data_IF_097324467447
#
_entry.id   IF_097324467447
#
_cell.length_a   1.000
_cell.length_b   1.000
_cell.length_c   1.000
_cell.angle_alpha   90.00
_cell.angle_beta   90.00
_cell.angle_gamma   90.00
#
_symmetry.space_group_name_H-M   'P 1'
#
loop_
_entity.id
_entity.type
_entity.pdbx_description
1 polymer ?
#
# COMPACT_ATOMS: atom_id res chain seq x y z
N UNK A 1 -29.22 12.69 34.52
CA UNK A 1 -28.77 13.22 35.77
C UNK A 1 -29.68 14.11 36.37
N UNK A 2 -29.42 13.53 37.63
CA UNK A 2 -30.54 14.35 38.76
C UNK A 2 -28.83 14.93 39.86
N UNK A 3 -29.51 16.50 40.03
CA UNK A 3 -28.51 17.49 40.11
C UNK A 3 -26.92 17.20 39.53
N UNK A 4 -25.84 16.59 40.53
CA UNK A 4 -24.68 16.95 40.23
C UNK A 4 -23.52 15.42 39.75
N UNK A 5 -24.61 14.69 40.12
CA UNK A 5 -24.38 13.21 40.16
C UNK A 5 -24.52 12.77 38.97
N UNK A 6 -23.84 11.60 38.21
CA UNK A 6 -24.45 10.41 37.36
C UNK A 6 -24.46 8.99 37.68
N UNK A 7 -26.08 8.55 37.69
CA UNK A 7 -26.35 7.51 38.17
C UNK A 7 -26.17 6.30 36.83
N UNK A 8 -25.46 5.45 37.52
CA UNK A 8 -25.11 3.86 36.46
C UNK A 8 -26.17 3.19 36.81
N UNK A 9 -27.44 2.50 35.84
CA UNK A 9 -28.04 1.37 36.73
C UNK A 9 -27.37 0.54 35.50
N UNK A 10 -26.40 -0.84 36.47
CA UNK A 10 -25.98 -1.81 35.96
C UNK A 10 -26.81 -2.69 36.76
N UNK A 11 -27.01 -3.88 35.36
CA UNK A 11 -28.15 -5.20 35.74
C UNK A 11 -27.53 -6.40 34.95
N UNK A 12 -25.98 -6.60 36.58
CA UNK A 12 -25.62 -8.03 36.25
C UNK A 12 -26.05 -8.51 37.85
N UNK A 13 -26.48 -9.83 37.28
CA UNK A 13 -27.19 -10.63 38.35
C UNK A 13 -25.94 -11.44 39.16
N UNK A 14 -24.35 -11.01 38.96
CA UNK A 14 -23.29 -11.79 39.48
C UNK A 14 -22.36 -10.74 40.34
N UNK A 15 -23.05 -9.01 40.90
CA UNK A 15 -22.60 -7.97 41.43
C UNK A 15 -23.11 -8.32 42.50
N UNK A 16 -22.08 -8.39 43.44
CA UNK A 16 -22.23 -8.59 45.18
C UNK A 16 -22.27 -7.28 45.11
N UNK A 17 -22.93 -6.54 46.06
CA UNK A 17 -22.73 -5.36 46.97
C UNK A 17 -21.50 -5.18 47.26
N UNK A 18 -20.37 -6.54 47.75
CA UNK A 18 -19.24 -6.47 48.68
C UNK A 18 -18.03 -6.58 47.68
N UNK A 19 -18.52 -6.21 46.44
CA UNK A 19 -17.37 -6.17 45.32
C UNK A 19 -16.97 -4.48 45.24
N UNK A 20 -16.35 -3.99 45.65
CA UNK A 20 -16.01 -1.99 45.36
C UNK A 20 -15.63 -2.07 44.01
N UNK A 21 -15.28 -2.55 43.20
CA UNK A 21 -14.18 -2.54 41.90
C UNK A 21 -15.09 -2.55 40.84
N UNK A 22 -16.21 -1.50 40.81
CA UNK A 22 -16.89 -1.15 39.89
C UNK A 22 -15.70 0.03 39.52
N UNK A 23 -14.82 -0.50 38.20
CA UNK A 23 -14.44 0.48 37.17
C UNK A 23 -15.14 1.35 36.36
N UNK A 24 -15.98 2.48 36.23
CA UNK A 24 -16.48 3.12 35.12
C UNK A 24 -15.48 4.19 34.42
N UNK A 25 -15.03 3.78 33.54
CA UNK A 25 -14.18 4.30 32.25
C UNK A 25 -14.84 4.95 31.18
N UNK A 26 -14.80 6.58 30.75
CA UNK A 26 -15.43 6.94 30.23
C UNK A 26 -14.84 8.26 29.58
N UNK A 27 -14.28 8.98 28.56
CA UNK A 27 -14.28 9.94 27.70
C UNK A 27 -14.81 11.12 27.98
N UNK A 28 -13.96 12.35 28.75
CA UNK A 28 -14.64 13.33 29.12
C UNK A 28 -13.91 14.26 28.45
N UNK A 29 -15.46 15.56 28.57
CA UNK A 29 -14.33 16.76 27.39
C UNK A 29 -13.31 17.55 28.70
N UNK A 30 -11.81 17.74 28.00
CA UNK A 30 -11.07 18.76 28.63
C UNK A 30 -12.04 19.97 29.25
N UNK A 31 -11.55 20.11 30.67
CA UNK A 31 -11.85 21.41 31.49
C UNK A 31 -11.17 22.08 31.57
N UNK A 32 -9.69 21.92 31.34
CA UNK A 32 -8.88 23.10 31.22
C UNK A 32 -9.09 24.30 30.65
N UNK A 33 -9.46 25.41 30.97
CA UNK A 33 -9.71 26.60 30.74
C UNK A 33 -8.38 27.46 29.94
N UNK A 34 -7.21 26.58 30.87
CA UNK A 34 -5.85 27.79 31.17
C UNK A 34 -5.08 26.77 30.44
N UNK A 35 -5.36 26.13 28.91
CA UNK A 35 -4.95 25.16 28.73
C UNK A 35 -3.99 25.95 27.11
N UNK A 36 -2.89 26.67 27.68
CA UNK A 36 -1.83 27.42 26.20
C UNK A 36 -1.83 28.84 27.01
N UNK A 37 -2.25 28.97 28.17
CA UNK A 37 -1.69 29.65 28.92
C UNK A 37 -0.51 29.47 29.76
N UNK A 38 0.66 30.49 29.64
CA UNK A 38 1.85 29.99 29.90
C UNK A 38 2.44 31.93 30.64
N UNK A 39 1.65 32.17 30.86
CA UNK A 39 1.53 34.14 31.66
C UNK A 39 1.83 33.70 32.79
N UNK A 40 0.86 32.99 33.83
CA UNK A 40 1.08 33.32 35.34
C UNK A 40 1.64 31.47 35.51
N UNK A 41 2.21 31.70 36.68
CA UNK A 41 2.18 30.21 37.25
C UNK A 41 0.12 29.62 37.63
N UNK A 42 -0.33 29.32 37.17
CA UNK A 42 -1.60 29.29 37.07
C UNK A 42 -1.63 27.94 38.67
N UNK A 43 -1.40 28.66 39.72
CA UNK A 43 -1.83 27.81 41.14
C UNK A 43 -3.14 26.44 41.46
N UNK A 44 -4.04 27.12 40.38
CA UNK A 44 -5.61 25.85 40.04
C UNK A 44 -4.72 24.45 39.73
N UNK A 45 -3.91 24.41 38.82
CA UNK A 45 -3.63 23.26 37.82
C UNK A 45 -2.19 22.73 38.80
N UNK A 46 -1.65 23.24 39.18
CA UNK A 46 -0.08 23.26 39.82
C UNK A 46 0.10 23.46 41.53
N UNK A 47 -0.21 22.10 41.91
CA UNK A 47 -0.92 22.16 43.49
C UNK A 47 0.66 21.98 44.05
N UNK A 48 1.50 21.75 43.47
CA UNK A 48 2.90 21.30 44.18
C UNK A 48 3.95 22.70 43.35
N UNK A 49 3.10 24.14 42.79
CA UNK A 49 3.96 24.90 43.06
C UNK A 49 5.60 24.85 41.53
N UNK A 50 5.31 24.36 41.02
CA UNK A 50 6.20 23.69 40.00
C UNK A 50 6.37 24.96 39.02
N UNK A 51 7.62 24.75 38.25
CA UNK A 51 7.87 25.99 37.22
C UNK A 51 7.09 25.30 35.77
N UNK A 52 6.41 26.48 35.51
CA UNK A 52 5.63 26.21 34.08
C UNK A 52 6.42 25.60 33.14
N UNK A 53 5.90 24.31 32.87
CA UNK A 53 6.40 23.94 31.56
C UNK A 53 5.94 23.85 30.06
N UNK A 54 6.66 24.75 29.50
CA UNK A 54 6.40 25.24 28.43
C UNK A 54 6.87 24.14 27.03
N UNK A 55 6.18 23.59 26.41
CA UNK A 55 6.30 22.18 25.41
C UNK A 55 7.16 23.04 24.52
N UNK A 56 8.29 22.05 24.21
CA UNK A 56 9.32 22.39 23.27
C UNK A 56 9.16 21.16 22.09
N UNK A 57 9.73 21.75 20.80
CA UNK A 57 9.38 21.02 19.81
C UNK A 57 11.58 20.80 19.18
N UNK A 58 11.17 19.18 19.83
CA UNK A 58 12.74 19.34 18.88
C UNK A 58 12.66 18.40 17.51
N UNK A 59 13.88 19.27 16.67
CA UNK A 59 13.69 18.57 15.39
C UNK A 59 14.79 17.91 15.20
N UNK A 60 14.56 16.84 14.90
CA UNK A 60 16.11 15.77 14.77
C UNK A 60 15.94 15.48 13.31
N UNK A 61 17.43 15.56 12.84
CA UNK A 61 17.67 14.47 11.41
C UNK A 61 18.31 13.44 11.33
N UNK A 62 18.24 12.42 11.08
CA UNK A 62 19.07 11.38 10.52
C UNK A 62 18.73 11.14 9.20
N UNK A 63 20.57 10.67 9.00
CA UNK A 63 20.94 9.98 7.85
C UNK A 63 21.24 8.29 7.59
N UNK A 64 20.66 8.00 6.70
CA UNK A 64 21.08 6.71 6.30
C UNK A 64 21.23 6.35 4.85
N UNK A 65 22.81 5.29 4.87
CA UNK A 65 23.55 5.30 3.38
C UNK A 65 22.00 4.02 2.45
N UNK A 66 22.02 4.51 1.25
CA UNK A 66 22.02 3.46 0.43
C UNK A 66 22.83 2.78 -0.26
N UNK A 67 22.82 1.84 -0.32
CA UNK A 67 23.42 1.15 -1.46
C UNK A 67 23.32 0.61 -2.42
N UNK A 68 23.87 1.24 -3.64
CA UNK A 68 23.43 0.64 -5.21
C UNK A 68 23.54 -0.79 -5.65
N UNK A 69 22.62 -1.25 -5.77
CA UNK A 69 22.45 -2.76 -6.34
C UNK A 69 22.58 -3.12 -7.83
N UNK A 70 23.43 -3.62 -8.43
CA UNK A 70 23.31 -3.54 -10.05
C UNK A 70 22.69 -5.38 -10.74
N UNK A 71 22.34 -4.67 -11.37
CA UNK A 71 21.26 -5.67 -12.10
C UNK A 71 21.28 -6.01 -13.70
N UNK A 72 21.92 -6.95 -14.29
CA UNK A 72 22.33 -7.58 -15.52
C UNK A 72 21.29 -8.36 -16.34
N UNK A 73 21.09 -8.04 -17.23
CA UNK A 73 20.63 -9.44 -18.37
C UNK A 73 21.03 -9.26 -19.62
N UNK A 74 21.14 -10.78 -19.86
CA UNK A 74 21.53 -10.78 -21.44
C UNK A 74 20.51 -12.06 -22.20
N UNK A 75 20.76 -11.50 -23.75
CA UNK A 75 20.36 -12.21 -24.35
C UNK A 75 21.04 -12.89 -25.19
N UNK A 76 21.44 -14.04 -25.55
CA UNK A 76 21.70 -14.78 -26.68
C UNK A 76 21.39 -15.72 -27.68
N UNK A 77 21.52 -15.28 -29.07
CA UNK A 77 20.79 -16.14 -30.22
C UNK A 77 21.94 -16.58 -31.14
N UNK A 78 21.25 -17.57 -31.64
CA UNK A 78 22.11 -18.27 -32.90
C UNK A 78 22.39 -17.32 -34.14
N UNK A 79 23.11 -17.40 -35.04
CA UNK A 79 23.22 -16.67 -36.13
C UNK A 79 22.29 -17.16 -37.37
N UNK A 80 21.54 -18.69 -37.38
CA UNK A 80 20.52 -19.06 -37.87
C UNK A 80 19.21 -18.64 -37.29
N UNK A 81 19.11 -18.55 -36.29
CA UNK A 81 17.26 -17.69 -35.89
C UNK A 81 17.67 -16.42 -36.67
N UNK A 82 18.42 -15.44 -36.29
CA UNK A 82 18.50 -14.30 -37.10
C UNK A 82 18.26 -13.95 -38.03
N UNK A 83 19.14 -14.46 -38.95
CA UNK A 83 18.57 -15.17 -40.55
C UNK A 83 17.13 -15.51 -41.17
N UNK A 84 16.45 -16.45 -40.15
CA UNK A 84 15.28 -16.75 -40.32
C UNK A 84 14.29 -16.13 -40.48
N UNK A 85 14.60 -15.17 -39.00
CA UNK A 85 13.82 -14.19 -38.64
C UNK A 85 13.25 -13.04 -39.45
N UNK A 86 14.65 -12.97 -40.02
CA UNK A 86 14.69 -11.71 -40.98
C UNK A 86 14.44 -12.22 -42.55
N UNK A 87 14.35 -13.23 -42.88
CA UNK A 87 14.26 -13.93 -44.04
C UNK A 87 12.16 -14.05 -44.26
N UNK A 88 11.58 -14.79 -42.99
CA UNK A 88 10.48 -15.40 -42.81
C UNK A 88 9.66 -14.00 -42.82
N UNK A 89 9.85 -13.15 -41.53
CA UNK A 89 9.11 -11.94 -40.97
C UNK A 89 9.65 -10.64 -41.40
N UNK A 90 10.88 -10.31 -41.65
CA UNK A 90 11.49 -9.32 -42.14
C UNK A 90 11.76 -8.58 -40.59
N UNK A 91 11.81 -9.03 -40.05
CA UNK A 91 11.97 -8.37 -38.02
C UNK A 91 13.86 -8.84 -38.05
N UNK A 92 14.23 -7.43 -37.43
CA UNK A 92 15.85 -7.45 -37.00
C UNK A 92 15.79 -8.28 -35.52
N UNK A 93 16.18 -9.39 -35.13
CA UNK A 93 16.00 -10.26 -34.00
C UNK A 93 17.25 -9.21 -32.61
N UNK A 94 18.16 -8.46 -33.44
CA UNK A 94 18.64 -7.65 -32.72
C UNK A 94 18.04 -6.49 -31.76
N UNK A 95 17.13 -5.86 -32.34
CA UNK A 95 16.05 -4.90 -32.15
C UNK A 95 15.10 -5.68 -31.34
N UNK A 96 14.38 -6.70 -32.12
CA UNK A 96 13.17 -7.21 -31.10
C UNK A 96 13.55 -7.84 -29.46
N UNK A 97 15.06 -8.50 -29.31
CA UNK A 97 15.45 -9.33 -28.42
C UNK A 97 15.50 -8.32 -27.65
N UNK A 98 15.98 -6.87 -27.74
CA UNK A 98 16.80 -5.58 -26.96
C UNK A 98 15.31 -4.76 -26.29
N UNK A 99 14.11 -4.98 -27.19
CA UNK A 99 13.39 -4.35 -26.96
C UNK A 99 12.54 -5.40 -25.48
N UNK A 100 12.42 -6.81 -26.03
CA UNK A 100 11.93 -7.67 -24.81
C UNK A 100 12.81 -7.34 -23.68
N UNK A 101 13.65 -7.97 -23.79
CA UNK A 101 14.95 -7.50 -22.42
C UNK A 101 14.42 -6.08 -21.62
N UNK A 102 14.45 -4.66 -22.40
CA UNK A 102 14.36 -3.86 -21.74
C UNK A 102 12.66 -3.61 -21.36
N UNK A 103 11.78 -4.19 -21.64
CA UNK A 103 10.63 -4.33 -20.92
C UNK A 103 10.58 -5.56 -19.34
N UNK A 104 11.66 -6.49 -19.72
CA UNK A 104 11.58 -7.25 -18.78
C UNK A 104 12.32 -6.99 -17.62
N UNK A 105 13.55 -6.32 -17.67
CA UNK A 105 14.45 -5.51 -16.34
C UNK A 105 13.56 -4.54 -15.89
N UNK A 106 12.41 -4.09 -16.62
CA UNK A 106 11.84 -2.80 -16.10
C UNK A 106 10.70 -3.01 -14.98
N UNK A 107 9.97 -4.26 -15.73
CA UNK A 107 9.05 -5.33 -14.98
C UNK A 107 9.70 -5.51 -13.76
N UNK A 108 11.45 -6.52 -13.54
CA UNK A 108 11.80 -7.04 -12.65
C UNK A 108 11.81 -5.95 -11.43
N UNK A 109 12.20 -5.02 -11.92
CA UNK A 109 12.10 -3.27 -10.93
C UNK A 109 11.11 -3.25 -10.34
N UNK A 110 10.27 -3.09 -11.13
CA UNK A 110 8.75 -2.32 -10.43
C UNK A 110 8.53 -3.19 -9.62
N UNK A 111 8.23 -5.34 -9.76
CA UNK A 111 8.08 -5.95 -9.49
C UNK A 111 8.86 -5.92 -8.14
N UNK A 112 10.20 -5.54 -7.79
CA UNK A 112 10.91 -5.38 -6.64
C UNK A 112 10.96 -4.37 -5.63
N UNK A 113 10.07 -3.16 -6.52
CA UNK A 113 9.94 -1.92 -5.59
C UNK A 113 8.39 -2.25 -4.40
N UNK A 114 7.30 -3.25 -5.66
CA UNK A 114 6.50 -3.37 -5.03
C UNK A 114 6.02 -4.13 -3.95
N UNK A 115 7.11 -5.50 -3.79
CA UNK A 115 7.75 -6.00 -2.78
C UNK A 115 8.19 -5.98 -2.05
N UNK A 116 9.01 -4.68 -1.86
CA UNK A 116 9.49 -4.19 -0.74
C UNK A 116 8.80 -3.35 0.17
N UNK A 117 7.60 -2.15 -0.78
CA UNK A 117 6.72 -1.62 -0.22
C UNK A 117 5.62 -2.60 0.89
N UNK A 118 5.37 -3.67 -0.24
CA UNK A 118 4.29 -4.80 0.62
C UNK A 118 4.90 -5.13 1.62
N UNK A 119 6.44 -5.60 1.52
CA UNK A 119 6.72 -6.35 3.11
C UNK A 119 7.13 -5.17 4.10
N UNK A 120 7.37 -3.79 3.75
CA UNK A 120 7.68 -2.71 4.85
C UNK A 120 6.42 -2.03 5.39
N UNK A 121 5.10 -2.34 4.53
CA UNK A 121 3.85 -1.62 5.12
C UNK A 121 3.22 -1.87 6.71
N UNK A 122 3.75 -0.81 7.49
CA UNK A 122 3.25 -0.43 8.54
C UNK A 122 2.28 0.05 8.85
N UNK A 123 1.66 0.57 8.03
CA UNK A 123 0.64 1.71 8.66
C UNK A 123 -0.99 0.84 9.50
N UNK A 124 -1.48 0.02 8.59
CA UNK A 124 -2.28 -0.75 9.10
C UNK A 124 -2.64 -2.23 8.37
N UNK A 125 -2.79 -3.35 9.12
CA UNK A 125 -2.37 -4.60 8.07
C UNK A 125 -4.33 -5.18 8.26
N UNK A 126 -5.16 -5.09 7.56
CA UNK A 126 -6.59 -5.78 7.66
C UNK A 126 -6.71 -6.79 6.99
N UNK A 127 -7.94 -7.51 7.19
CA UNK A 127 -7.93 -8.98 6.42
C UNK A 127 -9.52 -8.62 6.08
N UNK A 128 -10.00 -9.07 4.81
CA UNK A 128 -11.15 -9.05 4.25
C UNK A 128 -11.15 -10.47 3.70
N UNK A 129 -12.84 -11.03 3.95
CA UNK A 129 -13.06 -12.33 3.05
C UNK A 129 -14.11 -12.18 1.88
N UNK A 130 -13.49 -12.50 1.03
CA UNK A 130 -14.73 -12.54 -0.70
C UNK A 130 -15.94 -13.68 0.10
N UNK A 131 -15.78 -14.43 0.85
CA UNK A 131 -16.69 -15.01 0.93
C UNK A 131 -17.85 -14.33 1.89
N UNK A 132 -19.14 -14.62 1.09
CA UNK A 132 -19.86 -13.72 1.39
C UNK A 132 -20.89 -14.09 3.20
N UNK A 133 -20.62 -12.83 3.79
CA UNK A 133 -21.27 -12.84 5.20
C UNK A 133 -20.41 -13.28 6.38
N UNK A 134 -18.96 -13.72 5.57
CA UNK A 134 -17.73 -14.09 6.21
C UNK A 134 -17.05 -12.70 6.91
N UNK A 135 -17.31 -12.82 8.05
CA UNK A 135 -15.92 -12.07 8.90
C UNK A 135 -14.47 -12.68 9.13
N UNK A 136 -13.28 -12.01 8.88
CA UNK A 136 -12.32 -12.24 9.58
C UNK A 136 -11.56 -11.34 10.59
N UNK A 137 -11.36 -11.98 11.41
CA UNK A 137 -10.60 -10.88 12.81
C UNK A 137 -9.14 -10.86 12.20
N UNK A 138 -8.63 -9.75 11.98
CA UNK A 138 -7.20 -9.17 11.62
C UNK A 138 -6.60 -9.47 12.35
N UNK A 139 -6.81 -9.78 13.79
CA UNK A 139 -5.40 -9.60 14.73
C UNK A 139 -5.83 -11.15 14.99
N UNK A 140 -6.24 -12.27 15.41
CA UNK A 140 -6.64 -13.88 15.82
C UNK A 140 -6.60 -14.76 14.36
N UNK A 141 -7.03 -13.90 12.99
CA UNK A 141 -7.17 -14.70 12.14
C UNK A 141 -8.56 -15.83 12.12
N UNK A 142 -9.21 -15.65 13.30
CA UNK A 142 -10.30 -16.24 13.32
C UNK A 142 -11.74 -15.42 12.22
N UNK A 143 -12.52 -16.73 11.75
CA UNK A 143 -13.50 -16.50 10.76
C UNK A 143 -14.66 -16.62 11.78
N UNK A 144 -15.33 -15.86 11.16
CA UNK A 144 -16.82 -15.77 12.24
C UNK A 144 -18.30 -15.52 10.98
N UNK A 145 -18.88 -16.26 11.06
CA UNK A 145 -20.61 -16.04 10.24
C UNK A 145 -20.91 -15.12 10.82
N UNK A 146 -21.33 -13.78 10.02
CA UNK A 146 -22.13 -12.72 10.61
C UNK A 146 -23.33 -13.05 11.03
N UNK A 147 -24.31 -14.35 10.87
CA UNK A 147 -25.63 -14.48 10.83
C UNK A 147 -27.10 -14.15 10.11
N UNK A 148 -26.33 -12.98 9.44
CA UNK A 148 -27.72 -12.62 8.07
C UNK A 148 -26.95 -12.51 6.78
N UNK A 149 -28.03 -12.41 5.90
CA UNK A 149 -27.91 -12.54 4.12
C UNK A 149 -27.75 -11.14 3.59
N UNK A 150 -26.68 -10.91 2.93
CA UNK A 150 -26.66 -10.07 2.32
C UNK A 150 -26.69 -10.78 0.16
N UNK A 151 -26.45 -9.66 -0.31
CA UNK A 151 -26.08 -9.96 -2.02
C UNK A 151 -24.80 -9.39 -1.94
N UNK A 152 -24.43 -10.80 -2.65
CA UNK A 152 -22.93 -10.93 -2.90
C UNK A 152 -22.50 -8.98 -3.91
N UNK A 153 -23.20 -8.64 -4.23
CA UNK A 153 -22.69 -7.16 -4.87
C UNK A 153 -22.46 -5.87 -3.46
N UNK A 154 -23.76 -6.35 -2.27
CA UNK A 154 -23.78 -5.66 -1.00
C UNK A 154 -22.22 -5.55 -0.01
N UNK A 155 -21.99 -7.13 -0.10
CA UNK A 155 -20.99 -7.82 0.35
C UNK A 155 -19.80 -7.13 -0.34
N UNK A 156 -19.20 -7.28 -1.37
CA UNK A 156 -18.26 -6.04 -2.04
C UNK A 156 -18.13 -5.27 -1.50
N UNK A 157 -18.86 -4.49 -1.35
CA UNK A 157 -18.63 -2.89 -0.58
C UNK A 157 -18.16 -2.68 0.41
N UNK A 158 -18.17 -3.93 1.46
CA UNK A 158 -17.69 -3.87 2.21
C UNK A 158 -16.03 -3.71 2.32
N UNK A 159 -15.61 -4.03 1.04
CA UNK A 159 -13.81 -4.07 0.95
C UNK A 159 -13.91 -2.66 0.96
N UNK A 160 -14.47 -1.66 0.41
CA UNK A 160 -14.71 -0.11 0.29
C UNK A 160 -14.37 0.39 1.35
N UNK A 161 -15.25 -0.12 2.71
CA UNK A 161 -15.08 0.70 3.96
C UNK A 161 -13.48 0.28 4.22
N UNK A 162 -13.37 -1.19 4.47
CA UNK A 162 -11.68 -1.43 4.90
C UNK A 162 -10.90 -0.82 4.10
N UNK A 163 -10.42 -0.80 3.00
CA UNK A 163 -9.99 0.54 2.35
C UNK A 163 -9.79 1.69 2.91
N UNK A 164 -10.89 2.22 2.97
CA UNK A 164 -11.09 3.60 3.74
C UNK A 164 -10.41 3.67 5.40
N UNK A 165 -10.48 2.31 5.92
CA UNK A 165 -10.07 2.28 7.53
C UNK A 165 -8.70 1.98 7.52
N UNK A 166 -7.82 1.51 6.33
CA UNK A 166 -6.61 1.83 6.25
C UNK A 166 -6.11 2.81 5.52
N UNK A 167 -7.04 3.45 5.16
CA UNK A 167 -6.68 4.87 4.20
C UNK A 167 -6.35 5.77 5.61
N UNK A 168 -7.07 6.05 6.39
CA UNK A 168 -7.78 6.44 8.12
C UNK A 168 -6.36 6.42 9.24
N UNK A 169 -5.99 4.99 9.01
CA UNK A 169 -4.78 4.89 9.80
C UNK A 169 -3.64 5.08 9.37
N UNK A 170 -3.48 5.51 7.67
CA UNK A 170 -2.34 6.30 7.26
C UNK A 170 -2.21 7.66 7.81
N UNK A 171 -3.48 8.48 7.39
CA UNK A 171 -3.59 9.63 7.89
C UNK A 171 -3.28 9.74 9.50
N UNK A 172 -3.69 9.20 10.58
CA UNK A 172 -3.96 9.25 11.59
C UNK A 172 -2.13 8.91 12.07
N UNK A 173 -1.69 8.64 11.74
CA UNK A 173 -0.23 8.40 12.35
C UNK A 173 1.21 8.96 11.07
N UNK A 174 0.27 9.93 9.95
CA UNK A 174 1.35 10.42 9.25
C UNK A 174 0.84 12.11 9.25
N UNK A 175 -0.28 11.96 9.61
CA UNK A 175 -1.08 13.74 9.70
C UNK A 175 -0.66 14.23 8.44
N UNK A 176 -0.28 13.90 7.11
CA UNK A 176 -0.57 14.49 5.81
C UNK A 176 -1.01 14.21 5.07
N UNK A 177 -1.50 13.34 5.29
CA UNK A 177 -2.66 12.76 3.88
C UNK A 177 -2.88 11.29 4.15
N UNK A 178 -4.49 11.02 4.03
CA UNK A 178 -4.79 9.36 3.46
C UNK A 178 -4.23 8.94 2.04
N UNK A 179 -4.33 7.43 2.09
CA UNK A 179 -3.93 6.84 0.82
C UNK A 179 -4.28 7.47 -0.34
N UNK A 180 -3.82 7.61 -1.52
CA UNK A 180 -4.12 8.19 -2.83
C UNK A 180 -4.23 6.87 -3.95
N UNK A 181 -2.94 5.87 -3.73
CA UNK A 181 -3.41 4.75 -4.75
C UNK A 181 -3.34 3.19 -4.37
N UNK A 182 -3.58 2.63 -5.11
CA UNK A 182 -4.11 1.11 -4.63
C UNK A 182 -3.40 0.33 -5.77
N UNK A 183 -2.75 -0.74 -4.94
CA UNK A 183 -2.13 -1.66 -6.19
C UNK A 183 -2.74 -3.28 -5.93
N UNK A 184 -3.29 -3.73 -6.89
CA UNK A 184 -3.80 -5.39 -6.50
C UNK A 184 -3.73 -6.05 -7.56
N UNK A 185 -4.18 -7.41 -7.58
CA UNK A 185 -4.05 -8.51 -8.23
C UNK A 185 -5.04 -8.74 -9.50
N UNK A 186 -5.32 -9.10 -10.45
CA UNK A 186 -6.20 -8.88 -11.44
C UNK A 186 -7.72 -9.46 -10.90
N UNK A 187 -7.65 -10.30 -9.70
CA UNK A 187 -9.12 -11.10 -9.39
C UNK A 187 -9.69 -10.07 -8.42
N UNK A 188 -8.32 -9.17 -7.36
CA UNK A 188 -9.40 -8.19 -6.89
C UNK A 188 -9.66 -7.31 -7.40
N UNK A 189 -8.88 -6.94 -8.72
CA UNK A 189 -9.54 -5.70 -9.29
C UNK A 189 -10.64 -5.94 -9.84
N UNK A 190 -11.02 -7.31 -10.55
CA UNK A 190 -12.62 -7.63 -10.64
C UNK A 190 -13.75 -7.07 -9.48
N UNK A 191 -13.23 -7.48 -8.57
CA UNK A 191 -14.03 -7.21 -7.16
C UNK A 191 -14.36 -5.72 -7.26
N UNK A 192 -13.27 -5.07 -7.30
CA UNK A 192 -13.58 -3.78 -7.35
C UNK A 192 -13.94 -2.77 -8.35
N UNK A 193 -13.95 -3.19 -9.22
CA UNK A 193 -14.86 -2.92 -10.68
C UNK A 193 -16.52 -3.19 -10.78
N UNK A 194 -16.64 -4.04 -9.78
CA UNK A 194 -17.79 -4.20 -9.22
C UNK A 194 -18.33 -3.25 -8.18
N UNK A 195 -17.52 -2.36 -7.64
CA UNK A 195 -18.05 -1.69 -7.10
C UNK A 195 -18.96 -0.37 -7.16
N UNK A 196 -19.90 0.29 -6.74
CA UNK A 196 -20.23 1.41 -7.19
C UNK A 196 -19.60 2.19 -6.76
N UNK A 197 -18.86 3.20 -7.48
CA UNK A 197 -17.72 4.36 -7.43
C UNK A 197 -16.78 4.16 -7.72
N UNK A 198 -16.39 2.97 -8.57
CA UNK A 198 -15.27 2.61 -9.40
C UNK A 198 -15.91 3.17 -10.90
N UNK A 199 -14.96 4.15 -10.96
CA UNK A 199 -14.55 4.69 -12.11
C UNK A 199 -13.34 4.45 -13.14
N UNK A 200 -14.04 3.74 -14.59
CA UNK A 200 -12.64 3.34 -15.56
C UNK A 200 -11.79 4.22 -16.45
N UNK A 201 -10.98 3.71 -15.95
CA UNK A 201 -9.67 4.66 -17.11
C UNK A 201 -10.51 4.73 -18.68
N UNK A 202 -11.45 4.47 -19.19
CA UNK A 202 -11.73 3.62 -20.60
C UNK A 202 -12.59 4.47 -21.22
N UNK A 203 -13.30 5.80 -20.46
CA UNK A 203 -14.67 6.29 -20.70
C UNK A 203 -15.67 5.62 -21.82
N UNK A 204 -16.25 4.41 -21.65
CA UNK A 204 -16.26 3.66 -22.51
C UNK A 204 -15.79 2.91 -24.21
N UNK A 205 -14.65 3.47 -24.64
CA UNK A 205 -13.85 3.64 -25.55
C UNK A 205 -12.77 2.55 -25.61
N UNK A 206 -14.02 1.41 -26.37
CA UNK A 206 -12.71 0.08 -26.10
C UNK A 206 -11.16 0.06 -26.71
N UNK A 207 -11.05 1.39 -27.53
CA UNK A 207 -10.16 1.32 -28.49
C UNK A 207 -8.96 1.84 -27.76
N UNK A 208 -9.25 2.96 -26.34
CA UNK A 208 -7.93 3.14 -25.59
C UNK A 208 -7.96 2.01 -24.11
N UNK A 209 -8.35 0.65 -24.30
CA UNK A 209 -8.24 -0.85 -23.73
C UNK A 209 -6.82 -0.97 -23.87
N UNK A 210 -5.59 -0.39 -23.64
CA UNK A 210 -4.06 -0.88 -24.45
C UNK A 210 -4.02 -1.87 -23.02
N UNK A 211 -3.68 -2.97 -23.41
CA UNK A 211 -2.95 -4.17 -22.09
C UNK A 211 -1.30 -3.67 -22.47
N UNK A 212 -0.88 -2.84 -20.99
CA UNK A 212 0.24 -2.98 -20.62
C UNK A 212 0.98 -3.98 -20.54
N UNK A 213 2.07 -4.31 -20.68
CA UNK A 213 3.38 -5.26 -19.76
C UNK A 213 3.55 -4.91 -18.58
N UNK A 214 3.11 -5.57 -17.69
CA UNK A 214 3.09 -5.11 -16.16
C UNK A 214 2.47 -4.74 -15.54
N UNK A 215 2.57 -3.25 -14.94
CA UNK A 215 1.67 -2.63 -13.82
C UNK A 215 0.48 -1.27 -15.02
N UNK A 216 -0.45 -2.11 -14.96
CA UNK A 216 -1.71 -1.13 -15.29
C UNK A 216 -2.55 0.06 -14.90
N UNK A 217 -2.71 1.33 -15.10
CA UNK A 217 -3.56 2.22 -14.54
C UNK A 217 -5.16 1.35 -15.36
N UNK A 218 -6.39 1.02 -13.63
CA UNK A 218 -7.53 0.55 -14.33
C UNK A 218 -8.54 1.49 -14.38
N UNK A 219 -7.68 2.69 -13.34
CA UNK A 219 -9.68 3.41 -13.00
C UNK A 219 -9.22 4.14 -12.23
N UNK A 220 -10.70 5.02 -10.94
CA UNK A 220 -10.28 5.03 -9.20
C UNK A 220 -11.41 4.95 -9.12
N UNK A 221 -10.91 5.01 -7.72
CA UNK A 221 -12.55 4.31 -6.35
C UNK A 221 -12.96 5.52 -5.92
N UNK A 222 -13.64 5.76 -5.87
CA UNK A 222 -14.16 6.90 -5.32
C UNK A 222 -13.52 8.34 -5.35
N UNK A 223 -12.81 8.69 -6.31
CA UNK A 223 -12.33 9.55 -6.93
C UNK A 223 -11.08 10.15 -6.05
N UNK A 224 -10.62 8.94 -5.23
CA UNK A 224 -9.61 9.35 -4.01
C UNK A 224 -8.80 8.84 -4.62
N UNK A 225 -8.58 7.07 -4.84
CA UNK A 225 -7.44 6.07 -4.96
C UNK A 225 -7.55 5.73 -6.27
N UNK A 226 -6.26 5.90 -6.80
CA UNK A 226 -6.71 5.90 -8.01
C UNK A 226 -5.87 4.10 -8.27
N UNK A 227 -6.23 3.27 -9.02
CA UNK A 227 -6.28 2.02 -8.86
C UNK A 227 -5.57 1.22 -9.95
N UNK A 228 -4.47 0.55 -9.51
CA UNK A 228 -2.95 -0.44 -10.28
C UNK A 228 -3.71 -1.68 -10.62
N UNK A 229 -3.50 -1.99 -11.44
CA UNK A 229 -3.41 -4.11 -11.33
C UNK A 229 -2.02 -4.22 -11.95
N UNK A 230 -1.62 -5.65 -11.09
CA UNK A 230 -0.86 -5.54 -11.33
C UNK A 230 -0.69 -7.23 -11.38
N UNK A 231 -0.32 -8.18 -12.51
CA UNK A 231 -0.50 -9.69 -12.93
C UNK A 231 0.64 -10.63 -11.89
N UNK A 232 1.43 -9.84 -11.62
CA UNK A 232 2.51 -10.74 -10.92
C UNK A 232 2.65 -10.43 -9.67
N UNK A 233 1.53 -9.78 -8.83
CA UNK A 233 1.50 -9.70 -7.56
C UNK A 233 1.11 -10.73 -6.66
N UNK A 234 1.29 -10.92 -5.49
CA UNK A 234 0.19 -12.31 -4.76
C UNK A 234 -1.03 -11.79 -4.96
N UNK A 235 -2.09 -12.95 -5.11
CA UNK A 235 -3.20 -12.37 -5.44
C UNK A 235 -3.96 -12.19 -4.01
N UNK A 236 -3.69 -12.61 -3.34
CA UNK A 236 -4.33 -12.26 -1.96
C UNK A 236 -4.37 -10.76 -1.08
N UNK A 237 -3.31 -10.16 -2.12
CA UNK A 237 -2.53 -8.62 -1.28
C UNK A 237 -3.09 -7.94 -2.21
N UNK A 238 -3.46 -6.87 -1.66
CA UNK A 238 -4.36 -5.34 -1.51
C UNK A 238 -3.14 -4.47 -1.10
N UNK A 239 -1.93 -3.98 -1.63
CA UNK A 239 -1.15 -2.42 -0.93
C UNK A 239 -1.76 -1.18 -1.23
N UNK A 240 -2.13 -0.65 -0.37
CA UNK A 240 -2.53 1.03 -0.02
C UNK A 240 -1.61 1.41 0.30
N UNK A 241 -1.05 2.85 -0.67
CA UNK A 241 -0.08 4.38 -0.18
C UNK A 241 -0.47 5.40 -0.48
N UNK A 242 0.01 6.63 0.39
CA UNK A 242 0.02 7.67 0.09
C UNK A 242 1.66 8.20 -0.49
N UNK A 243 1.42 9.20 -1.86
CA UNK A 243 2.57 9.34 -2.09
C UNK A 243 2.11 11.45 -2.27
N UNK A 244 3.22 11.73 -1.54
CA UNK A 244 3.24 13.19 -1.39
C UNK A 244 3.57 13.76 -2.50
N UNK A 245 3.66 15.33 -2.81
CA UNK A 245 4.16 16.23 -3.91
C UNK A 245 6.10 16.16 -3.01
N UNK A 246 6.09 16.60 -1.93
CA UNK A 246 6.90 16.90 -1.06
C UNK A 246 8.09 15.95 -0.36
N UNK A 247 9.02 16.11 -0.75
CA UNK A 247 10.45 15.90 -0.13
C UNK A 247 10.32 14.81 1.22
N UNK A 248 9.60 15.75 2.15
CA UNK A 248 9.28 15.49 3.77
C UNK A 248 8.31 14.43 3.57
N UNK A 249 7.26 14.17 2.61
CA UNK A 249 6.63 13.55 2.58
C UNK A 249 6.70 11.92 1.68
N UNK A 250 8.00 11.64 1.51
CA UNK A 250 8.71 10.64 1.09
C UNK A 250 8.30 9.34 1.11
N UNK A 251 7.58 8.79 1.09
CA UNK A 251 7.72 6.93 1.69
C UNK A 251 8.36 5.96 1.52
N UNK A 252 9.13 6.17 0.34
CA UNK A 252 10.05 5.46 -0.40
C UNK A 252 11.19 6.32 -1.27
N UNK A 253 12.19 5.98 -1.57
CA UNK A 253 13.19 6.42 -2.49
C UNK A 253 13.44 5.28 -3.33
N UNK A 254 13.69 5.84 -4.30
CA UNK A 254 14.36 5.00 -5.76
C UNK A 254 15.33 5.80 -6.11
N UNK A 255 16.60 5.50 -6.39
CA UNK A 255 17.58 6.61 -6.71
C UNK A 255 18.07 5.33 -7.89
N UNK A 256 17.90 5.74 -9.00
CA UNK A 256 19.00 4.99 -10.10
C UNK A 256 20.12 5.88 -9.92
N UNK A 257 21.48 5.07 -9.91
CA UNK A 257 22.85 5.52 -10.20
C UNK A 257 23.00 5.65 -11.68
N UNK A 258 22.86 4.11 -12.07
CA UNK A 258 23.38 3.78 -13.94
C UNK A 258 21.82 3.84 -14.31
N UNK A 259 22.16 4.84 -15.16
CA UNK A 259 20.68 4.28 -16.08
C UNK A 259 20.88 2.84 -17.09
N UNK A 260 19.65 2.50 -17.71
CA UNK A 260 19.44 1.55 -18.41
C UNK A 260 20.62 1.44 -19.52
N UNK A 261 22.19 0.53 -19.50
CA UNK A 261 23.00 0.47 -20.69
C UNK A 261 22.73 -0.59 -21.21
N UNK A 262 22.94 -0.30 -22.66
CA UNK A 262 22.75 -1.36 -23.76
C UNK A 262 24.14 -1.86 -24.14
N UNK A 263 24.71 -3.12 -23.81
CA UNK A 263 26.56 -3.59 -24.22
C UNK A 263 26.26 -3.34 -25.74
N UNK A 264 27.32 -3.04 -27.08
CA UNK A 264 27.59 -3.37 -27.96
C UNK A 264 27.68 -5.30 -28.13
N UNK A 265 27.28 -5.79 -29.71
CA UNK A 265 27.22 -6.37 -29.61
C UNK A 265 28.26 -7.64 -29.74
N UNK A 266 28.28 -8.77 -29.14
CA UNK A 266 29.73 -9.58 -28.83
C UNK A 266 29.44 -10.77 -29.53
N UNK A 267 30.13 -11.20 -29.78
CA UNK A 267 30.22 -12.69 -30.24
C UNK A 267 31.09 -13.48 -29.56
N UNK A 268 30.39 -14.84 -29.49
CA UNK A 268 31.12 -15.89 -28.37
C UNK A 268 32.42 -16.69 -29.35
N UNK A 269 33.86 -16.42 -29.16
CA UNK A 269 34.59 -17.11 -29.99
C UNK A 269 35.02 -18.77 -29.80
N UNK A 270 34.24 -19.28 -29.26
CA UNK A 270 34.20 -20.86 -29.56
C UNK A 270 32.47 -21.14 -30.09
N UNK A 271 31.16 -20.20 -29.95
CA UNK A 271 30.04 -20.60 -30.63
C UNK A 271 29.60 -19.82 -32.10
N UNK A 272 30.50 -18.76 -32.29
CA UNK A 272 29.86 -17.69 -32.59
C UNK A 272 28.59 -17.09 -32.73
N UNK A 273 27.69 -16.92 -31.46
CA UNK A 273 26.88 -16.77 -31.24
C UNK A 273 26.78 -15.19 -30.53
N UNK A 274 26.23 -14.51 -31.12
CA UNK A 274 25.83 -13.56 -30.77
C UNK A 274 25.36 -13.07 -29.69
N UNK A 275 25.69 -12.18 -28.69
CA UNK A 275 25.39 -11.90 -27.36
C UNK A 275 25.48 -9.81 -27.18
N UNK A 276 24.10 -9.75 -26.50
CA UNK A 276 24.02 -8.33 -26.14
C UNK A 276 23.34 -8.48 -24.97
N UNK A 277 23.99 -7.37 -23.73
CA UNK A 277 23.52 -7.32 -22.17
C UNK A 277 22.61 -6.00 -22.45
N UNK A 278 22.45 -5.47 -21.12
CA UNK A 278 21.39 -5.15 -20.62
C UNK A 278 22.00 -4.92 -19.02
N UNK A 279 22.84 -3.55 -18.73
CA UNK A 279 22.78 -3.37 -17.36
C UNK A 279 22.17 -2.43 -16.38
N UNK A 280 21.69 -2.18 -15.65
CA UNK A 280 21.14 -1.40 -14.87
C UNK A 280 21.92 -0.93 -13.30
N UNK A 281 22.06 -0.01 -12.41
CA UNK A 281 22.41 0.03 -11.07
C UNK A 281 21.31 1.16 -10.27
N UNK A 282 21.16 0.32 -9.61
CA UNK A 282 19.96 1.54 -8.73
C UNK A 282 19.79 1.34 -7.19
N UNK A 283 19.34 2.13 -6.73
CA UNK A 283 19.56 1.80 -5.13
C UNK A 283 17.92 2.22 -4.50
N UNK A 284 17.40 1.52 -4.15
CA UNK A 284 16.20 1.48 -3.17
C UNK A 284 16.11 1.25 -2.08
N UNK A 285 15.00 2.53 -0.87
CA UNK A 285 14.36 2.04 0.32
C UNK A 285 13.24 2.77 0.69
N UNK A 286 12.35 2.18 1.64
CA UNK A 286 11.90 2.75 2.57
C UNK A 286 11.76 3.54 3.42
N UNK A 287 11.79 4.55 3.68
CA UNK A 287 12.12 5.50 4.32
C UNK A 287 10.99 5.76 5.74
N UNK A 288 9.89 5.68 5.46
CA UNK A 288 8.63 5.95 6.58
C UNK A 288 7.58 4.35 6.04
N UNK A 289 7.69 3.32 6.07
CA UNK A 289 7.03 2.31 5.91
C UNK A 289 5.34 3.02 6.79
N UNK A 290 5.69 3.69 7.76
CA UNK A 290 3.66 4.04 8.24
C UNK A 290 3.16 5.11 6.71
N UNK A 291 3.39 5.84 5.63
CA UNK A 291 2.51 5.64 4.44
C UNK A 291 2.29 4.62 3.49
N UNK A 292 2.55 3.25 4.23
CA UNK A 292 2.02 2.19 3.56
C UNK A 292 1.37 1.38 4.11
N UNK A 293 0.23 0.55 3.83
CA UNK A 293 -0.62 -0.07 4.24
C UNK A 293 -1.04 -1.25 3.43
N UNK A 294 -1.73 -2.55 4.30
CA UNK A 294 -1.91 -3.66 3.19
C UNK A 294 -3.25 -4.39 3.87
N UNK A 295 -3.70 -5.13 3.19
CA UNK A 295 -4.85 -5.45 3.37
C UNK A 295 -5.01 -7.17 2.35
N UNK A 296 -5.29 -7.73 3.42
CA UNK A 296 -5.35 -9.41 2.81
C UNK A 296 -6.86 -10.07 2.36
N UNK A 297 -7.09 -10.50 1.39
CA UNK A 297 -7.94 -11.57 0.97
C UNK A 297 -8.15 -12.67 0.62
N UNK A 298 -8.85 -12.76 1.76
CA UNK A 298 -9.41 -14.40 1.18
C UNK A 298 -10.69 -14.72 0.64
N UNK A 299 -10.54 -16.52 0.56
CA UNK A 299 -11.81 -17.12 -0.19
C UNK A 299 -11.83 -16.56 -1.63
N UNK A 300 -11.12 -16.06 -2.56
CA UNK A 300 -10.95 -15.44 -4.21
C UNK A 300 -11.28 -16.64 -4.69
N UNK A 301 -10.76 -17.80 -4.59
CA UNK A 301 -11.29 -19.44 -4.71
C UNK A 301 -12.57 -19.44 -5.41
N UNK A 302 -13.83 -18.69 -4.21
CA UNK A 302 -15.08 -19.21 -4.53
C UNK A 302 -15.85 -18.26 -5.31
N UNK A 303 -14.89 -17.00 -6.33
CA UNK A 303 -15.71 -15.85 -6.76
C UNK A 303 -16.08 -16.43 -8.30
#
# INVERSE_FOLDING_TARGET
IVGTDVQFVVNDSSLTVSNPLLLVSFSMQPVDNARGDFEDKNTTLNLNNDPISIPEINVQMQSSAIVAKTKKLKAVWTPEFAQDLNAYHALDAEAELTSVMSEYISLEIDLEILDMLIESAAASTEVWSAVNNESVNSTTGNISDLGFFNSQGQWFQTLGTKIQKVSNAIHQRTLRGGANFLVCSPTVATILESIPGFASNHDGDVSKATYAFGVQKVGALNARYTVYKNPYMTENTILLGFRGGQFLEAGAVFAPYIPLIMTPLVYDPETFTPRKGLLTRYAKKVVRPEFYGKIFCSGLNTL
#
